data_IF_847173460290
#
_entry.id   IF_847173460290
#
_cell.length_a   1.000
_cell.length_b   1.000
_cell.length_c   1.000
_cell.angle_alpha   90.00
_cell.angle_beta   90.00
_cell.angle_gamma   90.00
#
_symmetry.space_group_name_H-M   'P 1'
#
loop_
_entity.id
_entity.type
_entity.pdbx_description
1 polymer ?
#
# COMPACT_ATOMS: atom_id res chain seq x y z
N UNK A 1 -1.35 2.62 -31.19
CA UNK A 1 -1.71 1.97 -31.89
C UNK A 1 -1.77 0.32 -31.71
N UNK A 2 -2.44 -0.71 -31.47
CA UNK A 2 -2.98 -1.89 -31.67
C UNK A 2 -3.42 -2.62 -32.25
N UNK A 3 -3.17 -3.59 -33.16
CA UNK A 3 -3.98 -4.29 -33.98
C UNK A 3 -5.16 -4.59 -32.90
N UNK A 4 -6.44 -4.92 -33.97
CA UNK A 4 -7.38 -5.30 -32.95
C UNK A 4 -7.14 -6.68 -32.49
N UNK A 5 -7.06 -7.46 -33.16
CA UNK A 5 -6.12 -8.88 -32.22
C UNK A 5 -5.79 -9.29 -31.50
N UNK A 6 -4.72 -7.74 -31.08
CA UNK A 6 -3.78 -7.98 -30.08
C UNK A 6 -4.04 -7.42 -28.80
N UNK A 7 -5.54 -6.59 -29.07
CA UNK A 7 -6.10 -5.78 -27.87
C UNK A 7 -5.76 -6.50 -26.40
N UNK A 8 -6.51 -7.54 -26.81
CA UNK A 8 -7.24 -8.03 -25.15
C UNK A 8 -5.68 -8.80 -24.66
N UNK A 9 -4.52 -9.07 -25.05
CA UNK A 9 -3.44 -9.75 -24.80
C UNK A 9 -2.50 -8.48 -24.50
N UNK A 10 -2.61 -7.34 -25.17
CA UNK A 10 -1.82 -6.32 -24.57
C UNK A 10 -2.61 -5.55 -23.38
N UNK A 11 -3.94 -5.57 -23.39
CA UNK A 11 -4.67 -5.01 -21.87
C UNK A 11 -4.23 -5.95 -21.04
N UNK A 12 -4.23 -7.36 -20.71
CA UNK A 12 -4.25 -8.46 -20.28
C UNK A 12 -2.33 -8.20 -19.45
N UNK A 13 -1.29 -7.89 -20.48
CA UNK A 13 -0.30 -7.80 -19.85
C UNK A 13 0.02 -6.67 -19.42
N UNK A 14 -0.71 -5.19 -19.91
CA UNK A 14 -0.57 -4.08 -19.11
C UNK A 14 -1.14 -4.43 -17.32
N UNK A 15 -2.19 -5.28 -17.82
CA UNK A 15 -2.83 -5.32 -15.74
C UNK A 15 -2.03 -5.90 -15.17
N UNK A 16 -1.21 -7.04 -15.60
CA UNK A 16 -0.39 -7.76 -14.78
C UNK A 16 0.88 -7.25 -14.57
N UNK A 17 1.22 -6.16 -15.11
CA UNK A 17 2.35 -5.27 -14.58
C UNK A 17 1.77 -4.47 -13.19
N UNK A 18 0.51 -3.66 -13.81
CA UNK A 18 0.05 -2.79 -12.94
C UNK A 18 -0.14 -3.65 -11.76
N UNK A 19 -0.92 -4.89 -11.93
CA UNK A 19 -0.73 -5.78 -10.71
C UNK A 19 0.31 -5.57 -9.89
N UNK A 20 1.26 -6.39 -10.45
CA UNK A 20 2.95 -6.95 -9.73
C UNK A 20 3.13 -5.11 -9.17
N UNK A 21 3.39 -4.23 -9.80
CA UNK A 21 4.27 -2.77 -9.20
C UNK A 21 3.14 -2.32 -8.50
N UNK A 22 2.41 -1.99 -8.90
CA UNK A 22 0.91 -1.10 -8.14
C UNK A 22 0.36 -1.53 -7.41
N UNK A 23 -0.48 -2.53 -7.39
CA UNK A 23 -1.79 -2.87 -6.92
C UNK A 23 -1.09 -4.08 -5.78
N UNK A 24 -0.29 -4.43 -5.96
CA UNK A 24 0.58 -5.78 -4.48
C UNK A 24 1.14 -4.51 -3.87
N UNK A 25 2.43 -3.89 -4.22
CA UNK A 25 3.34 -3.23 -3.09
C UNK A 25 2.73 -1.79 -2.51
N UNK A 26 1.37 -1.63 -3.19
CA UNK A 26 0.53 -0.05 -2.66
C UNK A 26 0.20 -0.60 -1.93
N UNK A 27 -0.66 -1.34 -0.72
CA UNK A 27 -1.23 -1.83 0.00
C UNK A 27 0.04 -2.36 1.30
N UNK A 28 1.07 -3.21 0.74
CA UNK A 28 1.91 -3.40 1.46
C UNK A 28 2.59 -2.18 2.07
N UNK A 29 3.19 -1.20 1.32
CA UNK A 29 3.75 -0.03 1.18
C UNK A 29 3.07 1.36 2.63
N UNK A 30 1.74 1.21 2.02
CA UNK A 30 0.98 2.22 2.76
C UNK A 30 0.74 1.40 4.30
N UNK A 31 0.28 -0.22 4.56
CA UNK A 31 0.69 -0.79 5.78
C UNK A 31 1.87 -0.64 6.23
N UNK A 32 3.15 -0.43 5.74
CA UNK A 32 4.42 -0.60 6.48
C UNK A 32 4.04 1.41 7.04
N UNK A 33 3.70 2.36 6.06
CA UNK A 33 3.05 3.80 6.89
C UNK A 33 2.89 3.39 8.09
N UNK A 34 1.62 3.12 8.13
CA UNK A 34 0.70 3.05 9.16
C UNK A 34 0.94 2.12 10.34
N UNK A 35 2.01 1.13 10.13
CA UNK A 35 2.82 0.92 10.60
C UNK A 35 4.01 1.44 11.86
N UNK A 36 4.64 2.36 11.17
CA UNK A 36 5.82 2.89 11.70
C UNK A 36 5.90 4.18 12.48
N UNK A 37 4.40 4.85 11.98
CA UNK A 37 3.37 5.85 12.78
C UNK A 37 2.85 5.60 13.84
N UNK A 38 2.97 4.46 14.19
CA UNK A 38 2.66 3.93 15.77
C UNK A 38 3.41 4.13 17.24
N UNK A 39 3.20 4.84 17.77
CA UNK A 39 3.80 5.28 18.71
C UNK A 39 3.26 4.18 20.31
N UNK A 40 1.88 3.49 20.29
CA UNK A 40 1.81 2.97 21.44
C UNK A 40 0.63 1.24 20.61
N UNK A 41 1.70 0.46 20.70
CA UNK A 41 1.16 -0.85 20.21
C UNK A 41 0.11 -1.93 21.87
N UNK A 42 -0.66 -2.06 21.08
CA UNK A 42 -1.71 -3.11 21.97
C UNK A 42 -0.83 -4.35 21.95
N UNK A 43 -1.03 -4.69 23.53
CA UNK A 43 -0.54 -5.98 23.80
C UNK A 43 -1.29 -6.91 24.13
N UNK A 44 -1.76 -8.14 23.43
CA UNK A 44 -2.93 -8.66 24.05
C UNK A 44 -2.84 -9.80 24.18
N UNK A 45 -2.45 -10.90 25.29
CA UNK A 45 -1.91 -12.47 25.57
C UNK A 45 -0.52 -12.38 25.03
N UNK A 46 -0.01 -11.29 25.05
CA UNK A 46 1.87 -11.12 24.78
C UNK A 46 1.65 -11.73 22.83
N UNK A 47 1.08 -10.73 22.28
CA UNK A 47 0.61 -10.97 20.78
C UNK A 47 -0.05 -9.59 20.33
N UNK A 48 1.37 -8.76 19.12
CA UNK A 48 1.27 -7.46 19.10
C UNK A 48 0.10 -7.55 18.16
N UNK A 49 -1.42 -6.65 18.50
CA UNK A 49 -2.85 -6.43 18.32
C UNK A 49 -2.16 -4.84 16.99
N UNK A 50 -3.65 -4.14 17.25
CA UNK A 50 -3.76 -2.79 16.67
C UNK A 50 -2.82 -1.69 17.45
N UNK A 51 -2.58 -0.69 16.40
CA UNK A 51 -1.83 0.40 17.26
C UNK A 51 -3.05 1.42 18.10
N UNK A 52 -2.55 1.68 19.09
CA UNK A 52 -3.66 2.88 19.96
C UNK A 52 -3.25 4.14 19.79
N UNK A 53 -1.83 4.91 19.24
CA UNK A 53 -2.08 6.23 19.06
C UNK A 53 -0.94 5.95 17.98
N UNK A 54 -0.98 6.63 16.92
CA UNK A 54 -0.20 6.94 15.82
C UNK A 54 0.05 8.30 16.23
N UNK A 55 1.76 8.98 15.35
CA UNK A 55 1.95 10.25 15.26
C UNK A 55 1.16 10.47 13.98
N UNK A 56 0.62 12.37 14.54
CA UNK A 56 -0.68 12.33 14.02
C UNK A 56 0.58 13.14 12.56
N UNK A 57 1.40 14.15 12.93
CA UNK A 57 2.14 14.90 11.97
C UNK A 57 2.85 13.98 10.84
N UNK A 58 3.86 12.99 11.35
CA UNK A 58 4.38 11.99 10.55
C UNK A 58 3.46 11.02 9.56
N UNK A 59 2.46 10.46 10.29
CA UNK A 59 1.09 10.12 9.63
C UNK A 59 0.72 10.88 8.15
N UNK A 60 0.32 12.20 8.76
CA UNK A 60 -0.21 13.37 7.59
C UNK A 60 1.14 12.89 6.74
N UNK A 61 2.22 13.37 6.79
CA UNK A 61 3.38 14.09 5.97
C UNK A 61 3.43 12.55 4.99
N UNK A 62 3.89 11.83 5.79
CA UNK A 62 4.00 10.08 5.14
C UNK A 62 2.88 9.68 4.11
N UNK A 63 1.90 9.92 4.67
CA UNK A 63 0.59 9.48 3.94
C UNK A 63 0.62 10.60 2.29
N UNK A 64 0.49 11.42 2.75
CA UNK A 64 0.04 12.53 1.48
C UNK A 64 1.36 12.91 0.60
N UNK A 65 2.43 12.59 1.12
CA UNK A 65 3.87 12.74 0.96
C UNK A 65 4.06 11.28 -0.26
N UNK A 66 3.65 10.21 -0.32
CA UNK A 66 3.71 9.25 -0.88
C UNK A 66 2.38 8.99 -1.55
N UNK A 67 1.42 10.17 -1.85
CA UNK A 67 0.26 9.78 -2.22
C UNK A 67 0.36 10.98 -3.69
N UNK A 68 1.33 10.83 -4.39
CA UNK A 68 1.82 11.41 -5.52
C UNK A 68 0.74 10.82 -6.80
#
# INVERSE_FOLDING_TARGET
CVETRDKSVAQGVTLMFISLFALIPGPILYGAIIDRTCLIWEHSCGEKGNCWHYDRDLFRIALNGTAA
#
